data_IF_492747121980
#
_entry.id   IF_492747121980
#
_cell.length_a   1.000
_cell.length_b   1.000
_cell.length_c   1.000
_cell.angle_alpha   90.00
_cell.angle_beta   90.00
_cell.angle_gamma   90.00
#
_symmetry.space_group_name_H-M   'P 1'
#
loop_
_entity.id
_entity.type
_entity.pdbx_description
1 polymer ?
#
# COMPACT_ATOMS: atom_id res chain seq x y z
N UNK A 1 -0.35 3.07 1.84
CA UNK A 1 0.66 3.90 1.66
C UNK A 1 1.99 4.14 2.21
N UNK A 2 3.10 3.23 2.51
CA UNK A 2 3.65 3.41 3.40
C UNK A 2 5.20 4.65 3.03
N UNK A 3 5.17 5.62 3.59
CA UNK A 3 5.44 7.12 3.67
C UNK A 3 6.81 6.98 4.16
N UNK A 4 7.78 6.49 3.51
CA UNK A 4 9.38 7.03 4.20
C UNK A 4 9.87 7.91 4.21
N UNK A 5 9.05 8.56 5.53
CA UNK A 5 9.43 9.87 6.08
C UNK A 5 10.74 9.37 7.18
N UNK A 6 11.97 10.05 7.04
CA UNK A 6 13.06 10.40 7.65
C UNK A 6 11.84 10.75 9.32
N UNK A 7 12.27 10.55 10.69
CA UNK A 7 12.05 10.69 11.56
C UNK A 7 13.37 11.28 12.23
N UNK A 8 12.59 12.69 12.62
CA UNK A 8 13.85 13.91 13.05
C UNK A 8 13.68 13.95 14.25
N UNK A 9 12.32 13.66 14.81
CA UNK A 9 12.26 13.66 16.28
C UNK A 9 12.04 12.44 17.06
N UNK A 10 12.84 12.63 18.18
CA UNK A 10 13.11 11.23 19.50
C UNK A 10 11.57 10.70 20.04
N UNK A 11 10.89 10.06 19.41
CA UNK A 11 10.47 8.64 20.29
C UNK A 11 11.05 8.30 20.93
N UNK A 12 11.81 8.70 22.22
CA UNK A 12 12.31 8.02 23.12
C UNK A 12 11.46 6.97 23.57
N UNK A 13 11.71 6.26 23.27
CA UNK A 13 10.84 4.72 23.82
C UNK A 13 11.86 3.74 24.01
N UNK A 14 13.16 3.79 24.68
CA UNK A 14 14.20 2.37 24.65
C UNK A 14 13.59 1.09 24.92
N UNK A 15 14.33 -0.19 24.35
CA UNK A 15 13.75 -1.21 23.93
C UNK A 15 12.92 -2.06 23.78
N UNK A 16 11.76 -1.46 24.11
CA UNK A 16 10.68 -1.59 23.62
C UNK A 16 10.12 -2.63 21.68
N UNK A 17 9.00 -3.41 22.14
CA UNK A 17 8.59 -4.10 20.58
C UNK A 17 8.44 -3.17 19.35
N UNK A 18 7.85 -3.56 18.25
CA UNK A 18 7.24 -2.89 17.15
C UNK A 18 6.68 -1.47 18.21
N UNK A 19 6.64 -0.34 17.32
CA UNK A 19 5.73 0.80 17.29
C UNK A 19 5.29 1.35 16.47
N UNK A 20 3.80 1.16 16.63
CA UNK A 20 2.67 1.96 16.14
C UNK A 20 2.82 3.50 16.26
N UNK A 21 2.63 4.11 15.17
CA UNK A 21 2.13 5.58 15.39
C UNK A 21 1.39 5.83 13.95
N UNK A 22 0.50 7.30 14.29
CA UNK A 22 -0.20 7.82 13.14
C UNK A 22 0.87 9.05 12.60
N UNK A 23 0.84 9.07 11.72
CA UNK A 23 1.45 10.05 10.29
C UNK A 23 0.07 10.82 10.21
N UNK A 24 0.34 12.47 10.49
CA UNK A 24 -0.63 13.71 9.90
C UNK A 24 -0.26 14.31 8.48
N UNK A 25 -0.88 14.64 7.80
CA UNK A 25 -0.18 15.60 6.37
C UNK A 25 -1.05 16.45 7.07
N UNK A 26 -0.77 17.30 7.63
CA UNK A 26 -1.69 18.98 8.37
C UNK A 26 -1.37 19.79 7.06
N UNK A 27 -2.63 20.23 6.66
CA UNK A 27 -2.46 21.70 6.10
C UNK A 27 -2.21 22.42 7.14
N UNK A 28 -1.22 23.42 6.42
CA UNK A 28 -0.31 24.20 6.71
C UNK A 28 -1.16 25.81 7.98
N UNK A 29 -2.13 26.50 7.31
CA UNK A 29 -2.92 26.84 7.70
C UNK A 29 -4.43 27.07 8.49
N UNK A 30 -4.19 25.47 9.11
CA UNK A 30 -5.38 25.27 9.95
C UNK A 30 -4.77 25.02 10.84
N UNK A 31 -3.02 24.34 10.95
CA UNK A 31 -2.52 23.45 11.71
C UNK A 31 -2.16 24.42 13.31
N UNK A 32 -2.70 25.32 13.15
CA UNK A 32 -2.37 26.02 15.19
C UNK A 32 -3.71 25.76 15.56
N UNK A 33 -4.60 25.45 14.68
CA UNK A 33 -5.95 25.19 15.73
C UNK A 33 -5.79 23.98 16.55
N UNK A 34 -4.68 22.89 16.33
CA UNK A 34 -4.45 21.97 17.50
C UNK A 34 -3.09 21.72 17.41
N UNK A 35 -2.07 21.93 16.75
CA UNK A 35 -0.25 22.04 16.77
C UNK A 35 0.19 22.98 17.19
N UNK A 36 1.13 22.82 17.39
CA UNK A 36 2.30 24.32 17.86
C UNK A 36 2.69 24.46 16.82
N UNK A 37 3.45 25.89 16.81
CA UNK A 37 4.47 26.04 15.30
C UNK A 37 5.40 25.60 15.31
N UNK A 38 6.37 24.79 16.12
CA UNK A 38 6.91 23.72 16.30
C UNK A 38 7.19 22.42 16.23
N UNK A 39 5.67 22.13 16.08
CA UNK A 39 5.34 21.12 16.27
C UNK A 39 4.96 20.46 14.39
N UNK A 40 5.93 19.19 14.11
CA UNK A 40 5.81 19.00 12.95
C UNK A 40 6.74 19.33 12.17
N UNK A 41 7.04 18.55 11.22
CA UNK A 41 8.13 19.16 9.58
C UNK A 41 7.35 19.38 8.88
N UNK A 42 7.55 20.84 8.31
CA UNK A 42 7.01 21.23 7.22
C UNK A 42 7.66 20.64 5.90
N UNK A 43 6.76 20.25 4.89
CA UNK A 43 7.10 19.35 3.73
C UNK A 43 7.50 20.46 2.74
N UNK A 44 8.08 20.34 1.55
CA UNK A 44 9.18 20.78 0.70
C UNK A 44 8.51 21.61 -0.21
N UNK A 45 6.92 21.83 0.07
CA UNK A 45 5.58 22.63 -0.64
C UNK A 45 4.96 23.91 0.39
N UNK A 46 5.43 23.92 1.57
CA UNK A 46 4.90 24.52 2.61
C UNK A 46 3.53 24.26 2.91
N UNK A 47 2.72 24.08 2.46
CA UNK A 47 1.51 23.59 2.34
C UNK A 47 0.65 22.83 3.09
N UNK A 48 2.07 21.97 3.84
CA UNK A 48 1.49 21.24 4.47
C UNK A 48 2.89 20.73 5.20
N UNK A 49 2.85 19.92 6.69
CA UNK A 49 3.56 19.89 7.75
C UNK A 49 2.98 18.17 8.05
N UNK A 50 4.56 17.38 8.43
CA UNK A 50 4.03 16.14 8.63
C UNK A 50 3.92 16.30 10.53
N UNK A 51 3.34 15.73 10.73
CA UNK A 51 2.92 15.76 12.38
C UNK A 51 2.92 13.98 12.89
N UNK A 52 3.62 14.05 13.85
CA UNK A 52 3.53 12.27 14.09
C UNK A 52 3.17 12.05 15.47
N UNK A 53 2.59 11.32 15.89
CA UNK A 53 1.38 11.27 17.24
C UNK A 53 1.54 9.71 17.26
N UNK A 54 1.49 9.69 18.62
CA UNK A 54 1.05 8.08 19.73
C UNK A 54 0.04 7.38 19.00
N UNK A 55 -0.56 6.59 18.92
CA UNK A 55 -1.79 5.81 18.48
C UNK A 55 -2.70 6.49 19.45
N UNK A 56 -2.58 6.46 20.74
CA UNK A 56 -3.05 6.68 21.69
C UNK A 56 -2.69 8.28 22.04
N UNK A 57 -2.79 9.34 21.15
CA UNK A 57 -2.45 10.57 21.54
C UNK A 57 -3.77 11.37 21.91
N UNK A 58 -3.79 11.93 23.14
CA UNK A 58 -4.60 12.29 24.11
C UNK A 58 -5.97 13.53 22.95
N UNK A 59 -4.78 13.88 21.83
CA UNK A 59 -5.39 14.73 21.01
C UNK A 59 -6.32 14.41 20.13
N UNK A 60 -6.36 13.57 19.56
CA UNK A 60 -7.01 12.78 18.62
C UNK A 60 -8.53 13.34 18.94
N UNK A 61 -9.63 13.17 19.45
CA UNK A 61 -10.71 12.98 19.40
C UNK A 61 -10.91 14.86 19.02
N UNK A 62 -9.81 15.40 19.45
CA UNK A 62 -10.21 17.17 19.43
C UNK A 62 -10.02 16.99 17.87
N UNK A 63 -8.80 16.61 17.55
CA UNK A 63 -8.27 16.72 15.96
C UNK A 63 -9.39 16.16 15.29
N UNK A 64 -10.42 14.88 15.33
CA UNK A 64 -11.82 14.58 15.00
C UNK A 64 -12.42 15.54 15.07
N UNK A 65 -12.50 15.90 15.71
CA UNK A 65 -13.93 17.20 16.16
C UNK A 65 -13.26 18.20 15.05
N UNK A 66 -12.15 19.00 15.03
CA UNK A 66 -11.79 20.57 14.33
C UNK A 66 -11.66 20.37 12.98
N UNK A 67 -11.31 18.81 12.33
CA UNK A 67 -11.43 18.45 11.18
C UNK A 67 -12.65 18.16 10.61
N UNK A 68 -13.93 17.89 11.48
CA UNK A 68 -14.93 17.65 10.77
C UNK A 68 -15.89 19.15 10.86
N UNK A 69 -15.19 19.84 11.85
CA UNK A 69 -15.63 21.67 11.76
C UNK A 69 -15.39 22.67 10.48
N UNK A 70 -14.15 22.20 10.17
CA UNK A 70 -13.44 22.47 8.86
C UNK A 70 -14.04 21.70 7.53
N UNK A 71 -14.04 20.95 7.63
CA UNK A 71 -15.22 20.00 6.36
C UNK A 71 -16.49 20.39 6.10
N UNK A 72 -17.20 20.61 7.43
CA UNK A 72 -19.01 21.35 7.36
C UNK A 72 -18.30 23.02 5.81
N UNK A 73 -17.27 23.56 6.36
CA UNK A 73 -16.70 24.85 6.00
C UNK A 73 -16.34 24.51 4.51
N UNK A 74 -15.87 23.26 4.11
CA UNK A 74 -14.98 23.03 2.88
C UNK A 74 -13.61 23.23 2.78
N UNK A 75 -13.22 23.39 4.09
CA UNK A 75 -11.97 23.22 4.41
C UNK A 75 -11.57 21.93 5.36
N UNK A 76 -10.14 21.70 5.75
CA UNK A 76 -9.68 19.80 5.70
C UNK A 76 -8.38 20.75 7.02
N UNK A 77 -8.82 19.78 8.51
CA UNK A 77 -7.62 20.46 8.95
C UNK A 77 -6.20 19.29 8.47
N UNK A 78 -6.63 17.96 7.98
CA UNK A 78 -5.40 17.15 6.82
C UNK A 78 -5.69 16.46 5.94
N UNK A 79 -4.50 16.23 4.69
CA UNK A 79 -5.11 15.86 3.80
C UNK A 79 -4.82 14.52 3.57
N UNK A 80 -4.13 13.73 4.63
CA UNK A 80 -4.24 12.22 4.63
C UNK A 80 -3.59 11.99 6.15
N UNK A 81 -3.95 11.00 6.44
CA UNK A 81 -3.78 10.11 7.79
C UNK A 81 -2.79 8.79 7.36
N UNK A 82 -2.20 8.10 7.91
CA UNK A 82 -1.52 6.78 8.38
C UNK A 82 -0.85 5.83 9.25
N UNK A 83 -1.52 5.10 9.53
CA UNK A 83 -1.38 4.33 10.36
C UNK A 83 0.33 3.72 9.95
N UNK A 84 1.01 3.95 10.87
CA UNK A 84 2.95 3.27 10.36
C UNK A 84 3.22 2.51 11.80
N UNK A 85 4.23 1.39 10.96
CA UNK A 85 4.36 0.59 12.33
C UNK A 85 6.20 0.72 11.89
N UNK A 86 6.58 0.50 13.12
CA UNK A 86 8.58 0.68 12.82
C UNK A 86 9.01 -0.52 13.68
N UNK A 87 9.87 -1.36 13.21
CA UNK A 87 10.35 -2.13 13.49
C UNK A 87 11.78 -2.34 13.33
N UNK A 88 12.28 -3.19 15.01
CA UNK A 88 13.91 -3.61 14.95
C UNK A 88 14.22 -3.93 13.76
N UNK A 89 15.27 -3.94 13.20
CA UNK A 89 16.06 -5.13 12.38
C UNK A 89 15.87 -6.41 12.58
N UNK A 90 16.31 -6.63 14.10
CA UNK A 90 16.15 -8.30 14.31
C UNK A 90 14.42 -8.62 14.33
N UNK A 91 13.49 -7.83 14.70
CA UNK A 91 11.76 -8.33 14.63
C UNK A 91 11.88 -8.95 13.03
N UNK A 92 12.16 -8.08 12.20
CA UNK A 92 11.65 -8.57 10.50
C UNK A 92 12.84 -9.73 10.30
N UNK A 93 14.00 -10.10 10.91
CA UNK A 93 14.87 -10.65 10.91
C UNK A 93 14.43 -12.04 11.37
N UNK A 94 13.46 -11.94 12.29
CA UNK A 94 12.91 -13.61 13.15
C UNK A 94 11.40 -13.45 12.71
N UNK A 95 10.63 -12.93 11.80
CA UNK A 95 9.76 -12.98 11.63
C UNK A 95 9.55 -14.11 10.51
N UNK A 96 8.67 -15.14 10.43
CA UNK A 96 8.71 -16.68 9.84
C UNK A 96 8.09 -16.00 7.79
N UNK A 97 6.69 -15.03 8.68
CA UNK A 97 6.39 -13.95 7.33
C UNK A 97 6.09 -12.48 7.24
N UNK A 98 5.93 -12.03 6.57
CA UNK A 98 5.54 -10.28 6.18
C UNK A 98 4.81 -10.31 5.46
N UNK A 99 4.22 -9.18 5.63
CA UNK A 99 3.20 -8.35 4.81
C UNK A 99 4.38 -7.50 4.00
N UNK A 100 3.78 -7.84 2.95
CA UNK A 100 4.64 -6.37 1.43
C UNK A 100 3.78 -5.75 1.02
N UNK A 101 4.54 -4.19 1.41
CA UNK A 101 3.80 -2.81 0.65
C UNK A 101 4.66 -2.50 -0.19
N UNK A 102 3.90 -2.22 -1.23
CA UNK A 102 4.22 -2.17 -2.96
C UNK A 102 4.16 -0.37 -2.50
N UNK A 103 4.91 0.18 -2.48
CA UNK A 103 4.11 1.88 -2.83
C UNK A 103 3.86 2.54 -4.26
N UNK A 104 2.47 2.99 -4.09
CA UNK A 104 1.96 3.59 -5.02
C UNK A 104 2.69 4.68 -5.87
N UNK A 105 2.99 4.43 -6.87
CA UNK A 105 4.54 5.49 -7.50
C UNK A 105 3.81 5.90 -9.30
N UNK A 106 2.88 4.66 -9.74
CA UNK A 106 1.81 5.02 -11.12
C UNK A 106 0.99 5.80 -10.50
N UNK A 107 0.98 7.31 -11.08
CA UNK A 107 -0.77 7.94 -10.84
C UNK A 107 -2.03 6.96 -11.44
N UNK A 108 -1.70 6.83 -12.76
CA UNK A 108 -2.75 6.41 -13.06
C UNK A 108 -3.19 5.42 -13.45
N UNK A 109 -4.45 4.58 -13.95
CA UNK A 109 -4.50 3.05 -13.59
C UNK A 109 -4.58 2.78 -15.09
N UNK A 110 -4.60 1.16 -15.32
CA UNK A 110 -4.42 0.34 -16.53
C UNK A 110 -5.73 1.01 -17.22
N UNK A 111 -7.05 1.31 -16.90
CA UNK A 111 -7.71 1.74 -17.65
C UNK A 111 -7.81 2.49 -18.29
N UNK A 112 -6.90 4.22 -18.13
CA UNK A 112 -6.98 5.23 -18.43
C UNK A 112 -5.91 4.86 -20.23
N UNK A 113 -5.50 3.77 -19.98
CA UNK A 113 -4.68 3.56 -21.50
C UNK A 113 -4.95 2.06 -21.58
N UNK A 114 -6.28 2.26 -21.81
CA UNK A 114 -6.75 0.89 -22.64
C UNK A 114 -6.40 -0.68 -21.83
N UNK A 115 -6.27 -0.49 -20.68
CA UNK A 115 -6.30 -2.16 -19.83
C UNK A 115 -8.11 -1.85 -19.42
N UNK A 116 -8.57 -3.73 -20.15
CA UNK A 116 -9.90 -3.67 -20.37
C UNK A 116 -10.16 -4.95 -18.75
N UNK A 117 -11.07 -4.25 -18.07
CA UNK A 117 -11.27 -5.36 -17.28
C UNK A 117 -12.85 -5.75 -17.29
N UNK A 118 -13.31 -6.66 -16.87
CA UNK A 118 -14.62 -7.44 -16.39
C UNK A 118 -15.36 -7.16 -15.47
N UNK A 119 -16.31 -5.70 -15.45
CA UNK A 119 -17.07 -4.93 -14.39
C UNK A 119 -18.11 -6.03 -14.42
N UNK A 120 -18.34 -6.88 -14.85
CA UNK A 120 -19.90 -7.49 -14.70
C UNK A 120 -19.54 -8.79 -13.56
N UNK A 121 -18.29 -9.23 -13.88
CA UNK A 121 -18.11 -9.86 -12.62
C UNK A 121 -17.68 -9.49 -10.56
N UNK A 122 -17.59 -8.07 -10.98
CA UNK A 122 -17.32 -6.99 -9.88
C UNK A 122 -18.22 -7.19 -9.39
N UNK A 123 -18.03 -7.52 -8.01
CA UNK A 123 -19.24 -7.40 -6.51
C UNK A 123 -19.85 -5.62 -7.03
N UNK A 124 -21.24 -5.31 -6.79
CA UNK A 124 -21.66 -4.08 -7.47
C UNK A 124 -21.45 -2.94 -5.81
N UNK A 125 -21.35 -3.66 -4.70
CA UNK A 125 -21.69 -3.31 -3.63
C UNK A 125 -20.27 -2.52 -3.34
N UNK A 126 -18.90 -3.14 -3.71
CA UNK A 126 -17.91 -2.86 -3.17
C UNK A 126 -16.72 -2.91 -4.67
N UNK A 127 -17.12 -3.23 -5.37
CA UNK A 127 -16.08 -3.28 -6.66
C UNK A 127 -15.20 -4.36 -6.67
N UNK A 128 -15.10 -5.83 -5.86
CA UNK A 128 -14.53 -6.44 -5.42
C UNK A 128 -14.62 -7.71 -6.65
N UNK A 129 -13.08 -7.97 -7.22
CA UNK A 129 -13.50 -9.31 -7.97
C UNK A 129 -13.69 -9.09 -9.75
N UNK A 130 -13.25 -7.91 -9.69
CA UNK A 130 -13.24 -7.44 -11.41
C UNK A 130 -12.10 -7.94 -11.67
N UNK A 131 -12.40 -8.65 -13.36
CA UNK A 131 -11.21 -9.92 -13.51
C UNK A 131 -10.52 -8.80 -15.21
N UNK A 132 -9.31 -8.78 -14.99
CA UNK A 132 -8.17 -8.47 -16.27
C UNK A 132 -8.95 -8.99 -17.40
N UNK A 133 -9.55 -8.18 -18.64
CA UNK A 133 -9.39 -9.04 -19.52
C UNK A 133 -8.69 -8.83 -20.75
N UNK A 134 -7.58 -7.83 -20.50
CA UNK A 134 -6.59 -7.91 -21.72
C UNK A 134 -5.02 -7.32 -21.40
N UNK A 135 -4.01 -7.27 -21.82
CA UNK A 135 -2.60 -6.74 -21.16
C UNK A 135 -2.92 -5.70 -20.54
N UNK A 136 -1.87 -5.63 -19.52
CA UNK A 136 -1.86 -4.29 -18.78
C UNK A 136 -1.31 -2.96 -19.81
N UNK A 137 -1.99 -1.94 -19.56
CA UNK A 137 -1.33 -0.89 -20.42
C UNK A 137 -1.15 0.23 -19.57
N UNK A 138 0.23 0.95 -19.61
CA UNK A 138 0.43 2.26 -18.60
C UNK A 138 1.63 2.83 -19.20
N UNK A 139 1.53 4.32 -18.89
CA UNK A 139 2.58 4.98 -19.58
C UNK A 139 3.71 5.10 -18.72
N UNK A 140 4.59 3.88 -19.24
CA UNK A 140 5.95 3.52 -19.30
C UNK A 140 6.88 4.91 -18.83
N UNK A 141 6.57 6.24 -19.38
CA UNK A 141 7.05 7.42 -19.73
C UNK A 141 7.10 7.84 -17.86
N UNK A 142 6.62 7.88 -17.59
CA UNK A 142 6.29 8.21 -15.96
C UNK A 142 6.58 7.39 -15.23
N UNK A 143 7.32 6.30 -15.67
CA UNK A 143 7.71 5.09 -14.17
C UNK A 143 9.19 5.31 -14.19
N UNK A 144 9.38 5.64 -12.68
CA UNK A 144 10.54 5.99 -11.56
C UNK A 144 11.67 4.79 -11.97
N UNK A 145 12.56 5.34 -13.06
CA UNK A 145 13.94 3.94 -13.19
C UNK A 145 14.52 3.65 -12.26
N UNK A 146 14.59 4.25 -10.84
CA UNK A 146 14.87 4.02 -9.40
C UNK A 146 14.50 2.96 -8.74
N UNK A 147 13.46 2.27 -9.25
CA UNK A 147 12.52 1.43 -8.55
C UNK A 147 12.21 0.16 -9.09
N UNK A 148 12.18 -1.16 -8.48
CA UNK A 148 12.03 -2.50 -8.98
C UNK A 148 10.55 -2.57 -9.13
N UNK A 149 9.94 -2.34 -7.86
CA UNK A 149 8.52 -2.62 -7.78
C UNK A 149 7.64 -1.41 -7.44
N UNK A 150 6.65 -1.33 -8.14
CA UNK A 150 5.88 -0.14 -8.38
C UNK A 150 4.13 -0.71 -8.41
N UNK A 151 3.43 0.26 -7.52
CA UNK A 151 1.90 0.31 -7.82
C UNK A 151 1.37 1.20 -8.68
N UNK A 152 0.20 0.95 -8.89
CA UNK A 152 -0.59 2.15 -9.63
C UNK A 152 -1.22 2.54 -8.14
N UNK A 153 -1.97 3.91 -8.77
CA UNK A 153 -2.63 4.17 -7.68
C UNK A 153 -4.27 3.49 -7.57
N UNK A 154 -4.64 2.53 -8.76
CA UNK A 154 -5.63 1.80 -8.22
C UNK A 154 -5.42 0.93 -6.84
N UNK A 155 -4.48 0.66 -6.84
CA UNK A 155 -3.92 -0.41 -5.88
C UNK A 155 -4.15 -1.93 -6.01
N UNK A 156 -4.15 -2.53 -7.24
CA UNK A 156 -4.34 -3.29 -7.68
C UNK A 156 -3.23 -3.73 -8.68
N UNK A 157 -2.74 -2.84 -9.52
CA UNK A 157 -1.77 -3.30 -10.00
C UNK A 157 -0.37 -2.99 -9.34
N UNK A 158 0.27 -4.27 -9.85
CA UNK A 158 2.18 -4.26 -9.04
C UNK A 158 2.58 -4.35 -10.49
N UNK A 159 3.71 -3.43 -10.82
CA UNK A 159 4.32 -3.68 -11.97
C UNK A 159 5.87 -3.91 -11.30
N UNK A 160 6.64 -4.72 -12.05
CA UNK A 160 7.86 -4.98 -11.33
C UNK A 160 9.00 -5.05 -12.73
N UNK A 161 10.31 -4.55 -12.43
CA UNK A 161 11.70 -4.27 -13.52
C UNK A 161 12.12 -5.63 -14.17
N UNK A 162 12.04 -5.59 -14.95
CA UNK A 162 13.04 -6.59 -15.70
C UNK A 162 14.01 -7.68 -14.78
N UNK A 163 14.99 -6.71 -14.31
CA UNK A 163 15.83 -7.21 -13.25
C UNK A 163 14.88 -7.94 -11.96
N UNK A 164 14.08 -7.54 -11.52
CA UNK A 164 13.23 -8.02 -9.98
C UNK A 164 12.83 -9.49 -10.91
N UNK A 165 12.36 -9.59 -12.06
CA UNK A 165 11.68 -10.67 -12.45
C UNK A 165 12.85 -11.62 -12.40
N UNK A 166 14.06 -11.39 -13.18
CA UNK A 166 15.84 -12.26 -12.93
C UNK A 166 15.96 -12.45 -11.59
N UNK A 167 15.91 -11.98 -10.63
CA UNK A 167 16.25 -12.36 -9.14
C UNK A 167 15.27 -13.17 -9.18
N UNK A 168 14.05 -13.28 -9.23
CA UNK A 168 12.84 -14.43 -8.68
C UNK A 168 13.16 -15.25 -9.60
N UNK A 169 13.49 -15.61 -10.58
CA UNK A 169 13.79 -16.98 -11.72
C UNK A 169 15.07 -17.54 -10.87
N UNK A 170 16.19 -16.85 -10.84
CA UNK A 170 17.70 -16.96 -10.21
C UNK A 170 17.59 -17.74 -8.81
N UNK A 171 16.51 -17.17 -8.16
CA UNK A 171 16.36 -18.20 -6.82
C UNK A 171 15.07 -19.03 -6.49
N UNK A 172 14.81 -19.14 -7.66
CA UNK A 172 13.82 -19.99 -8.25
C UNK A 172 12.48 -19.95 -7.07
N UNK A 173 11.69 -18.66 -6.46
CA UNK A 173 10.96 -17.95 -5.80
C UNK A 173 9.75 -18.44 -6.13
N UNK A 174 8.89 -19.14 -5.55
CA UNK A 174 7.26 -19.34 -6.01
C UNK A 174 5.93 -18.50 -5.56
N UNK A 175 5.20 -18.96 -6.33
CA UNK A 175 3.98 -17.94 -6.05
C UNK A 175 3.78 -16.80 -7.01
N UNK A 176 4.48 -16.20 -7.93
CA UNK A 176 4.26 -15.17 -8.76
C UNK A 176 4.13 -15.98 -10.25
N UNK A 177 3.43 -15.03 -10.76
CA UNK A 177 3.49 -14.97 -12.68
C UNK A 177 3.92 -13.75 -13.20
N UNK A 178 4.26 -13.71 -14.56
CA UNK A 178 4.87 -11.91 -14.73
C UNK A 178 4.25 -12.21 -16.69
N UNK A 179 3.68 -11.15 -16.28
CA UNK A 179 2.88 -10.26 -18.04
C UNK A 179 3.57 -9.47 -18.24
N UNK A 180 3.86 -9.11 -19.30
CA UNK A 180 5.05 -7.97 -20.09
C UNK A 180 3.35 -6.68 -20.05
N UNK A 181 4.27 -5.45 -19.46
CA UNK A 181 3.46 -4.25 -19.61
C UNK A 181 3.53 -3.64 -20.85
N UNK A 182 2.65 -3.70 -21.44
CA UNK A 182 2.88 -2.50 -22.65
C UNK A 182 2.34 -0.95 -22.53
N UNK A 183 3.37 -0.14 -23.42
CA UNK A 183 2.85 1.38 -24.00
C UNK A 183 1.17 1.14 -24.33
N UNK A 184 0.63 2.44 -23.86
CA UNK A 184 -0.57 2.39 -24.91
C UNK A 184 -0.81 2.36 -26.33
N UNK A 185 -1.79 2.05 -26.74
CA UNK A 185 -2.47 1.44 -28.28
C UNK A 185 -2.70 2.65 -28.47
N UNK A 186 -2.46 2.65 -29.98
CA UNK A 186 -2.01 3.97 -30.97
C UNK A 186 -2.93 5.07 -30.52
N UNK A 187 -2.82 5.91 -30.77
CA UNK A 187 -3.58 7.23 -30.74
C UNK A 187 -2.91 8.63 -29.62
N UNK A 188 -2.42 8.30 -28.32
CA UNK A 188 -1.39 8.83 -28.27
C UNK A 188 -0.01 9.18 -28.99
N UNK A 189 0.23 10.57 -29.60
CA UNK A 189 1.64 11.09 -29.46
C UNK A 189 2.89 10.83 -28.31
N UNK A 190 2.80 9.95 -27.80
CA UNK A 190 3.90 9.60 -26.69
C UNK A 190 5.50 8.69 -27.48
N UNK A 191 6.38 10.26 -27.61
CA UNK A 191 7.98 9.89 -28.69
C UNK A 191 7.96 8.91 -27.63
N UNK A 192 8.55 7.89 -28.09
CA UNK A 192 9.14 6.81 -27.10
C UNK A 192 10.53 7.54 -26.67
N UNK A 193 10.94 7.08 -25.22
CA UNK A 193 12.33 8.07 -24.80
C UNK A 193 13.21 6.69 -25.24
N UNK A 194 14.50 6.52 -26.09
CA UNK A 194 15.29 5.72 -26.37
C UNK A 194 15.75 5.72 -25.11
N UNK A 195 15.52 4.55 -24.66
CA UNK A 195 16.29 4.69 -22.77
C UNK A 195 16.38 3.36 -22.31
N UNK A 196 17.61 3.05 -22.03
CA UNK A 196 18.03 1.72 -22.37
C UNK A 196 17.27 1.22 -20.42
N UNK A 197 16.29 1.27 -20.21
CA UNK A 197 15.29 0.54 -19.29
C UNK A 197 14.52 -0.75 -19.95
N UNK A 198 14.86 -1.86 -19.09
CA UNK A 198 14.73 -3.06 -19.75
C UNK A 198 13.19 -2.83 -19.49
N UNK A 199 12.17 -4.11 -20.07
CA UNK A 199 10.92 -4.19 -20.34
C UNK A 199 10.17 -4.54 -18.31
N UNK A 200 9.01 -4.00 -18.48
CA UNK A 200 8.25 -3.62 -17.32
C UNK A 200 7.50 -4.92 -17.48
N UNK A 201 6.95 -5.56 -16.23
CA UNK A 201 5.97 -7.19 -16.05
C UNK A 201 5.16 -6.60 -14.73
N UNK A 202 3.92 -6.65 -15.22
CA UNK A 202 2.94 -6.92 -14.35
C UNK A 202 2.98 -8.14 -13.42
N UNK A 203 3.63 -7.96 -12.08
CA UNK A 203 3.15 -9.06 -11.02
C UNK A 203 2.14 -9.48 -10.56
N UNK A 204 1.96 -10.85 -10.77
CA UNK A 204 0.69 -11.44 -10.22
C UNK A 204 1.14 -12.65 -9.57
N UNK A 205 -0.05 -12.77 -8.85
CA UNK A 205 0.10 -13.79 -7.85
C UNK A 205 -0.55 -15.07 -7.86
N UNK A 206 -0.02 -16.09 -8.08
CA UNK A 206 -0.43 -17.72 -8.26
C UNK A 206 -1.12 -18.74 -7.26
N UNK A 207 -0.22 -18.27 -5.82
CA UNK A 207 -0.15 -19.24 -4.88
C UNK A 207 -1.92 -19.12 -4.54
N UNK A 208 -2.19 -19.95 -3.85
CA UNK A 208 -3.79 -20.31 -3.40
C UNK A 208 -3.40 -18.79 -2.30
N UNK A 209 -4.63 -18.49 -1.91
CA UNK A 209 -4.86 -17.39 -0.95
C UNK A 209 -5.42 -17.76 0.66
N UNK A 210 -5.07 -16.70 1.22
CA UNK A 210 -5.16 -17.09 2.85
C UNK A 210 -6.26 -16.21 3.40
N UNK A 211 -6.94 -16.86 4.72
CA UNK A 211 -7.91 -16.03 5.24
C UNK A 211 -7.14 -15.52 6.40
N UNK A 212 -7.52 -13.99 6.65
CA UNK A 212 -7.09 -12.94 7.05
C UNK A 212 -8.17 -13.39 8.50
N UNK A 213 -7.44 -13.60 9.36
CA UNK A 213 -8.14 -14.12 11.20
C UNK A 213 -7.43 -13.17 12.15
N UNK A 214 -8.31 -13.34 13.21
CA UNK A 214 -8.31 -12.62 14.37
C UNK A 214 -6.53 -13.13 14.87
N UNK A 215 -5.77 -12.22 15.72
CA UNK A 215 -5.78 -10.82 16.29
C UNK A 215 -5.98 -9.31 15.21
N UNK A 216 -5.99 -9.75 13.64
CA UNK A 216 -6.05 -8.63 12.73
C UNK A 216 -7.04 -7.84 13.33
N UNK A 217 -6.87 -6.47 13.38
CA UNK A 217 -7.95 -5.19 13.41
C UNK A 217 -8.18 -4.58 12.36
N UNK A 218 -9.35 -4.92 11.72
CA UNK A 218 -9.69 -3.58 10.93
C UNK A 218 -10.71 -2.61 11.06
N UNK A 219 -10.19 -1.19 11.17
CA UNK A 219 -11.02 -0.50 11.18
C UNK A 219 -10.49 0.95 10.44
N UNK A 220 -11.26 1.88 11.11
CA UNK A 220 -10.53 3.37 10.27
C UNK A 220 -10.28 4.20 11.42
N UNK A 221 -8.98 4.82 11.41
CA UNK A 221 -8.13 4.91 12.04
C UNK A 221 -8.93 6.53 12.91
N UNK A 222 -9.37 7.40 11.97
CA UNK A 222 -9.76 8.72 11.96
C UNK A 222 -11.85 8.61 11.17
N UNK A 223 -12.10 8.06 11.17
CA UNK A 223 -13.21 7.87 10.81
C UNK A 223 -14.94 8.52 11.59
N UNK A 224 -16.04 9.34 11.08
CA UNK A 224 -16.92 9.68 10.97
C UNK A 224 -18.15 8.91 10.46
N UNK A 225 -17.92 8.89 9.29
CA UNK A 225 -19.02 7.68 8.16
C UNK A 225 -18.21 6.37 7.73
N UNK A 226 -18.66 5.67 8.47
CA UNK A 226 -18.26 4.24 8.27
C UNK A 226 -19.19 3.47 6.93
N UNK A 227 -18.73 3.23 5.95
CA UNK A 227 -19.84 1.97 4.99
C UNK A 227 -19.42 1.00 5.80
N UNK A 228 -20.77 0.38 5.90
CA UNK A 228 -20.63 -1.31 6.17
C UNK A 228 -19.94 -2.11 5.83
N UNK A 229 -19.00 -2.81 6.07
CA UNK A 229 -18.41 -4.12 5.12
C UNK A 229 -19.33 -4.37 4.21
N UNK A 230 -18.79 -4.78 3.16
CA UNK A 230 -19.70 -5.67 1.74
C UNK A 230 -20.33 -7.02 2.97
N UNK A 231 -21.50 -7.03 2.79
CA UNK A 231 -22.04 -7.83 3.24
C UNK A 231 -21.70 -9.39 2.35
N UNK A 232 -21.28 -9.65 1.77
CA UNK A 232 -20.79 -10.45 1.28
C UNK A 232 -19.67 -10.84 1.15
N UNK A 233 -18.90 -10.67 2.59
CA UNK A 233 -17.44 -10.46 3.20
C UNK A 233 -16.58 -10.67 1.84
N UNK A 234 -16.54 -9.91 0.82
CA UNK A 234 -15.19 -9.59 -0.21
C UNK A 234 -14.20 -8.13 0.18
N UNK A 235 -14.98 -7.39 1.15
CA UNK A 235 -13.99 -6.19 1.65
C UNK A 235 -14.39 -6.11 2.95
N UNK A 236 -13.71 -5.75 3.48
CA UNK A 236 -13.44 -5.26 5.24
C UNK A 236 -14.07 -4.27 5.29
N UNK A 237 -13.86 -3.14 3.86
CA UNK A 237 -14.14 -1.77 3.61
C UNK A 237 -13.22 -0.69 5.10
N UNK A 238 -12.17 -1.57 5.13
CA UNK A 238 -11.88 -1.14 6.83
C UNK A 238 -10.30 -1.30 6.77
N UNK A 239 -9.28 0.15 6.82
CA UNK A 239 -7.87 -0.19 7.28
C UNK A 239 -7.35 -1.11 8.26
N UNK A 240 -6.01 -1.92 7.58
CA UNK A 240 -5.56 -2.19 8.25
C UNK A 240 -4.88 -1.52 9.87
N UNK A 241 -5.48 -1.81 11.15
CA UNK A 241 -5.37 -1.42 12.19
C UNK A 241 -4.41 -2.19 12.80
N UNK A 242 -4.16 -3.34 12.59
CA UNK A 242 -2.67 -4.28 13.68
C UNK A 242 -1.96 -4.61 12.28
N UNK A 243 -0.64 -5.55 12.56
CA UNK A 243 -0.25 -6.21 11.73
C UNK A 243 -1.32 -7.48 11.60
N UNK A 244 -0.84 -8.11 10.20
CA UNK A 244 -1.77 -9.12 9.56
C UNK A 244 -1.55 -10.38 10.35
N UNK A 245 -2.41 -11.35 10.68
CA UNK A 245 -2.76 -12.55 11.41
C UNK A 245 -3.35 -13.90 10.29
N UNK A 246 -3.33 -14.41 9.43
CA UNK A 246 -3.76 -15.49 8.47
C UNK A 246 -3.72 -16.66 8.93
N UNK A 247 -4.50 -17.24 8.49
CA UNK A 247 -4.81 -19.12 8.33
C UNK A 247 -3.97 -19.61 8.02
N UNK A 248 -3.01 -20.41 8.28
CA UNK A 248 -1.74 -20.86 8.11
C UNK A 248 -1.70 -22.33 7.31
N UNK A 249 -3.25 -23.00 7.41
CA UNK A 249 -4.07 -24.18 7.05
C UNK A 249 -4.29 -23.71 5.11
N UNK A 250 -4.32 -22.65 4.84
CA UNK A 250 -4.93 -22.10 3.32
C UNK A 250 -3.19 -21.82 2.78
N UNK A 251 -1.85 -21.81 3.17
CA UNK A 251 -0.84 -21.96 2.52
C UNK A 251 -0.24 -23.23 2.29
N UNK A 252 0.00 -22.86 0.81
CA UNK A 252 0.50 -23.84 0.03
C UNK A 252 2.32 -23.89 -0.36
N UNK A 253 2.70 -23.55 0.80
CA UNK A 253 3.82 -23.25 0.74
C UNK A 253 4.60 -22.42 0.28
N UNK A 254 3.81 -21.33 -0.75
CA UNK A 254 4.83 -20.15 -1.86
C UNK A 254 5.13 -19.29 -0.93
N UNK A 255 6.76 -19.19 -1.55
CA UNK A 255 7.09 -18.03 -1.75
C UNK A 255 6.72 -16.59 -1.16
N UNK A 256 5.24 -16.14 -2.06
CA UNK A 256 4.80 -15.24 -2.50
C UNK A 256 3.11 -15.41 -2.45
N UNK A 257 2.28 -15.10 -1.15
CA UNK A 257 1.18 -15.19 -1.82
C UNK A 257 -0.05 -14.12 -1.40
N UNK A 258 -1.36 -13.84 -1.06
CA UNK A 258 -2.33 -12.99 -0.67
C UNK A 258 -3.44 -13.42 -0.01
N UNK A 259 -4.03 -12.80 0.88
CA UNK A 259 -5.24 -12.38 1.28
C UNK A 259 -5.81 -12.96 0.23
N UNK A 260 -7.54 -13.59 0.84
CA UNK A 260 -8.60 -14.07 0.48
C UNK A 260 -9.39 -12.24 0.62
N UNK A 261 -9.28 -11.91 1.75
CA UNK A 261 -10.14 -10.70 1.79
C UNK A 261 -9.41 -9.60 0.98
N UNK A 262 -10.26 -8.45 0.79
CA UNK A 262 -9.70 -7.27 0.46
C UNK A 262 -9.98 -6.34 1.13
N UNK A 263 -9.15 -5.40 1.28
CA UNK A 263 -8.75 -3.75 2.08
C UNK A 263 -9.11 -2.82 1.07
N UNK A 264 -9.40 -1.78 1.81
CA UNK A 264 -9.96 -0.24 0.82
C UNK A 264 -11.18 -0.26 0.89
N UNK A 265 -11.22 0.88 -0.24
CA UNK A 265 -12.55 1.09 -0.97
C UNK A 265 -12.61 1.14 -2.60
N UNK A 266 -13.59 1.03 -2.88
CA UNK A 266 -13.68 1.59 -4.38
C UNK A 266 -14.14 3.07 -3.99
N UNK A 267 -13.22 3.34 -5.38
CA UNK A 267 -13.25 5.01 -5.68
C UNK A 267 -12.61 5.50 -6.74
N UNK A 268 -13.46 5.40 -8.22
CA UNK A 268 -13.44 5.40 -9.43
C UNK A 268 -12.18 4.64 -10.00
N UNK A 269 -11.23 4.51 -10.38
CA UNK A 269 -10.39 3.77 -10.31
C UNK A 269 -9.62 2.72 -9.55
N UNK A 270 -10.10 3.09 -8.19
CA UNK A 270 -9.30 2.55 -6.96
C UNK A 270 -10.45 1.63 -6.44
N UNK A 271 -9.66 0.44 -6.43
CA UNK A 271 -10.73 -0.98 -6.49
C UNK A 271 -9.87 -1.32 -5.02
N UNK A 272 -10.55 -2.30 -4.06
CA UNK A 272 -10.21 -3.02 -3.00
C UNK A 272 -9.15 -3.89 -3.10
N UNK A 273 -7.53 -4.37 -2.81
CA UNK A 273 -6.48 -4.83 -2.69
C UNK A 273 -6.39 -5.56 -1.55
N UNK A 274 -5.93 -6.88 -2.32
CA UNK A 274 -5.55 -7.76 -1.42
C UNK A 274 -3.98 -7.26 -0.31
N UNK A 275 -4.07 -8.33 0.83
CA UNK A 275 -2.44 -8.01 1.74
C UNK A 275 -1.72 -8.96 0.90
N UNK A 276 -0.45 -8.73 0.76
CA UNK A 276 0.56 -9.26 0.09
C UNK A 276 1.84 -9.59 0.93
N UNK A 277 2.02 -11.07 0.82
CA UNK A 277 2.56 -11.90 2.27
C UNK A 277 4.36 -12.08 1.76
N UNK A 278 4.92 -12.65 2.18
CA UNK A 278 5.91 -13.42 1.85
C UNK A 278 6.76 -14.20 2.11
N UNK A 279 7.36 -14.93 2.23
CA UNK A 279 8.16 -15.62 3.06
C UNK A 279 9.64 -14.97 3.79
N UNK A 280 10.21 -15.15 4.37
CA UNK A 280 12.09 -14.53 5.38
C UNK A 280 12.46 -14.36 3.74
N UNK A 281 13.22 -15.86 3.00
CA UNK A 281 13.97 -16.52 1.77
C UNK A 281 13.55 -14.67 0.65
N UNK A 282 12.12 -14.59 0.41
CA UNK A 282 11.78 -13.70 -0.70
C UNK A 282 12.56 -12.43 -0.56
N UNK A 283 12.26 -12.12 1.07
CA UNK A 283 12.87 -10.70 1.81
C UNK A 283 14.25 -10.21 1.57
N UNK A 284 14.66 -11.40 1.94
CA UNK A 284 16.48 -11.87 1.94
C UNK A 284 16.92 -11.50 -0.15
N UNK A 285 16.34 -11.98 -0.50
CA UNK A 285 16.49 -12.33 -2.06
C UNK A 285 16.29 -10.06 -2.40
N UNK A 286 15.42 -9.65 -1.90
CA UNK A 286 15.59 -8.38 -2.05
C UNK A 286 16.13 -7.51 -1.07
N UNK A 287 16.96 -7.54 -0.12
CA UNK A 287 17.78 -7.13 0.65
C UNK A 287 18.93 -7.23 -0.29
N UNK A 288 19.35 -8.43 -0.39
CA UNK A 288 20.60 -8.83 -0.71
C UNK A 288 20.99 -8.14 -2.36
N UNK A 289 19.63 -8.30 -3.02
CA UNK A 289 20.26 -7.67 -4.29
C UNK A 289 19.68 -6.17 -4.60
N UNK A 290 19.37 -5.36 -3.43
CA UNK A 290 19.17 -4.08 -3.38
C UNK A 290 18.41 -3.79 -4.40
N UNK A 291 17.02 -4.68 -4.23
CA UNK A 291 15.99 -3.97 -5.08
C UNK A 291 14.84 -3.03 -4.14
N UNK A 292 14.64 -2.44 -5.14
CA UNK A 292 13.73 -1.17 -4.63
C UNK A 292 11.92 -1.24 -4.88
N UNK A 293 11.32 -0.33 -4.01
CA UNK A 293 10.18 0.69 -4.36
C UNK A 293 8.94 -0.69 -3.53
N UNK A 294 9.62 -1.75 -2.46
CA UNK A 294 8.95 -2.40 -1.27
C UNK A 294 9.04 -2.30 0.01
N UNK A 295 8.32 -2.15 0.99
CA UNK A 295 8.26 -2.38 2.30
C UNK A 295 7.78 -3.43 2.91
N UNK A 296 8.52 -4.01 4.27
CA UNK A 296 8.30 -4.91 5.17
C UNK A 296 7.55 -4.87 6.33
N UNK A 297 5.96 -5.44 6.62
CA UNK A 297 6.04 -5.11 8.03
C UNK A 297 5.67 -7.26 8.58
N UNK A 298 5.96 -6.92 9.81
CA UNK A 298 5.66 -8.71 10.67
C UNK A 298 4.48 -8.71 10.38
N UNK A 299 3.84 -10.25 9.53
CA UNK A 299 3.01 -11.23 9.58
C UNK A 299 3.32 -11.58 10.23
N UNK A 300 1.71 -12.91 11.03
CA UNK A 300 1.50 -13.73 11.69
C UNK A 300 0.55 -15.16 10.88
N UNK A 301 1.06 -16.16 10.91
CA UNK A 301 0.70 -17.49 10.02
C UNK A 301 0.51 -18.35 11.40
N UNK A 302 -1.32 -18.75 11.50
CA UNK A 302 -1.50 -19.13 12.19
C UNK A 302 -2.09 -20.42 12.07
#
# INVERSE_FOLDING_TARGET
MVIRGKLSHNLHREQGAMVEYIELRVWEENAHLIFREDEGEKLSCGLTRKVILDVDDHRLPEIIRVHNQLRAERHFLYGGHFLCRKYKSSELEKAEFLTMWIAPSIREAGEDYGTVYDEETACPLCGSGAHQLSALFLNLNKISRSRDLLGTDSAVEKVVSQRFLECVRDEELTGLDFRPVHAPVRGAKFKSRKGTGGPWHQMLVTSQSVSVVPPTRLGELMVLDLRPACPLGHCTDRWLLSEVTAEKSGWDGADVFQSLQRFGIRQEHRRPYTALFCTQRFRQMVKRRGLKGVTFEVAHLI
#
